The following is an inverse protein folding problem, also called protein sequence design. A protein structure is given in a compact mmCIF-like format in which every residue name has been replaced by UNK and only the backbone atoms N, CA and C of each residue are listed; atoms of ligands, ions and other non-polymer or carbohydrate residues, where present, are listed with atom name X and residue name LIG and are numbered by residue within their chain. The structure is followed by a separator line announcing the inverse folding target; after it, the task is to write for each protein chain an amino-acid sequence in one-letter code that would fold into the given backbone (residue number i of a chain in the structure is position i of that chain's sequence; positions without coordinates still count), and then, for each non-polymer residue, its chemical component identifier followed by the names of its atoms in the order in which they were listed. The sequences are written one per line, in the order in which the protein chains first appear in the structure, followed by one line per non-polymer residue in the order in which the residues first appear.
data_IF_399955753441
#
_entry.id   IF_399955753441
#
_cell.length_a   1.000
_cell.length_b   1.000
_cell.length_c   1.000
_cell.angle_alpha   90.00
_cell.angle_beta   90.00
_cell.angle_gamma   90.00
#
_symmetry.space_group_name_H-M   'P 1'
#
loop_
_entity.id
_entity.type
_entity.pdbx_description
1 polymer ?
#
# COMPACT_ATOMS: atom_id res chain seq x y z
N UNK A 1 5.64 -10.26 26.43
CA UNK A 1 6.30 -9.00 25.30
C UNK A 1 5.36 -8.62 24.87
N UNK A 2 4.60 -7.48 24.68
CA UNK A 2 4.19 -6.60 23.84
C UNK A 2 4.67 -6.66 21.96
N UNK A 3 3.73 -7.03 21.28
CA UNK A 3 4.49 -7.38 19.69
C UNK A 3 4.56 -6.04 19.36
N UNK A 4 5.96 -5.49 19.07
CA UNK A 4 6.12 -4.13 18.42
C UNK A 4 6.28 -4.52 16.93
N UNK A 5 5.09 -3.86 16.27
CA UNK A 5 5.30 -4.28 14.76
C UNK A 5 5.66 -2.97 14.16
N UNK A 6 6.32 -3.24 13.30
CA UNK A 6 7.19 -2.31 11.85
C UNK A 6 6.56 -2.54 10.82
N UNK A 7 5.80 -1.17 10.29
CA UNK A 7 4.59 -1.11 9.28
C UNK A 7 5.34 -0.39 8.07
N UNK A 8 4.84 -1.25 7.12
CA UNK A 8 5.14 -0.20 5.73
C UNK A 8 3.67 0.15 4.83
N UNK A 9 3.40 1.40 4.62
CA UNK A 9 2.50 1.61 3.89
C UNK A 9 2.91 2.21 2.70
N UNK A 10 2.21 1.71 1.78
CA UNK A 10 2.05 2.49 0.41
C UNK A 10 0.78 2.73 0.05
N UNK A 11 1.34 4.15 -0.92
CA UNK A 11 0.33 4.92 -1.50
C UNK A 11 -0.92 5.22 0.19
N UNK A 12 -0.44 5.71 0.96
CA UNK A 12 -0.48 5.67 2.32
C UNK A 12 -1.55 6.34 2.50
N UNK A 13 -2.20 7.28 1.70
CA UNK A 13 -3.40 8.67 1.93
C UNK A 13 -3.13 9.50 3.23
N UNK A 14 -4.31 8.88 4.48
CA UNK A 14 -4.70 10.02 5.23
C UNK A 14 -4.28 8.90 6.29
N UNK A 15 -3.11 7.51 6.14
CA UNK A 15 -2.82 6.93 7.37
C UNK A 15 -4.09 5.84 7.80
N UNK A 16 -4.73 5.76 6.84
CA UNK A 16 -6.45 4.75 7.66
C UNK A 16 -6.02 3.55 7.77
N UNK A 17 -4.86 2.92 7.69
CA UNK A 17 -4.27 1.89 8.27
C UNK A 17 -4.22 1.74 9.67
N UNK A 18 -3.22 2.91 9.64
CA UNK A 18 -2.65 3.16 11.04
C UNK A 18 -4.21 3.40 12.22
N UNK A 19 -4.80 4.52 11.49
CA UNK A 19 -6.28 4.15 12.90
C UNK A 19 -7.03 2.51 12.52
N UNK A 20 -6.94 1.90 12.13
CA UNK A 20 -7.23 0.24 11.73
C UNK A 20 -6.60 -0.05 13.00
N UNK A 21 -5.06 -0.31 12.59
CA UNK A 21 -4.10 -0.91 13.69
C UNK A 21 -4.55 -0.34 14.82
N UNK A 22 -4.08 0.84 15.44
CA UNK A 22 -5.09 1.15 16.53
C UNK A 22 -5.99 0.97 16.94
N UNK A 23 -7.35 0.48 16.63
CA UNK A 23 -8.68 0.61 16.49
C UNK A 23 -8.93 -0.55 17.16
N UNK A 24 -7.34 -1.79 16.67
CA UNK A 24 -7.81 -3.25 16.90
C UNK A 24 -6.91 -3.58 18.41
N UNK A 25 -5.82 -2.27 18.63
CA UNK A 25 -5.00 -2.75 19.90
C UNK A 25 -3.80 -2.44 19.69
N UNK A 26 -3.50 -3.08 18.07
CA UNK A 26 -2.06 -3.21 17.71
C UNK A 26 -1.46 -2.03 18.07
N UNK A 27 -0.02 -2.52 18.51
CA UNK A 27 1.05 -1.78 18.93
C UNK A 27 1.95 -1.47 17.85
N UNK A 28 1.85 -0.05 17.13
CA UNK A 28 2.83 0.17 15.81
C UNK A 28 4.11 0.65 16.57
N UNK A 29 5.44 0.16 16.59
CA UNK A 29 6.61 0.80 16.91
C UNK A 29 7.05 1.55 15.63
N UNK A 30 6.97 1.46 14.53
CA UNK A 30 7.65 2.57 13.57
C UNK A 30 6.68 2.26 12.39
N UNK A 31 5.60 3.52 11.88
CA UNK A 31 5.13 3.29 10.51
C UNK A 31 6.10 3.98 9.29
N UNK A 32 5.73 3.46 8.26
CA UNK A 32 6.52 4.20 7.21
C UNK A 32 5.41 4.67 6.17
N UNK A 33 5.59 5.69 5.94
CA UNK A 33 4.84 6.00 4.52
C UNK A 33 4.78 6.29 3.65
N UNK A 34 4.88 5.77 2.18
CA UNK A 34 4.61 6.17 1.10
C UNK A 34 3.86 7.10 0.26
N UNK A 35 3.73 8.12 0.48
CA UNK A 35 2.50 9.37 -0.14
C UNK A 35 3.14 10.66 -0.27
N UNK A 36 2.69 11.17 -1.60
CA UNK A 36 3.27 11.88 -2.09
C UNK A 36 1.75 13.26 -1.87
N UNK A 37 1.22 13.30 -1.62
CA UNK A 37 -0.22 13.70 -1.85
C UNK A 37 -0.12 14.73 -0.72
N UNK A 38 -0.06 16.64 -0.86
CA UNK A 38 0.33 17.10 0.09
C UNK A 38 -0.93 17.35 1.37
N UNK A 39 -2.17 17.40 1.35
CA UNK A 39 -3.27 17.40 1.87
C UNK A 39 -3.44 16.16 2.62
N UNK A 40 -3.04 14.77 2.06
CA UNK A 40 -2.83 13.72 2.46
C UNK A 40 -1.53 13.59 3.78
N UNK A 41 -0.50 14.00 3.39
CA UNK A 41 0.44 14.24 4.28
C UNK A 41 0.34 15.45 5.73
N UNK A 42 -0.72 16.08 5.23
CA UNK A 42 -0.88 17.53 5.91
C UNK A 42 -1.22 16.57 7.38
N UNK A 43 -3.04 15.55 7.09
CA UNK A 43 -3.47 15.16 7.80
C UNK A 43 -2.68 14.04 8.73
N UNK A 44 -1.99 13.13 8.03
CA UNK A 44 -1.34 11.84 8.47
C UNK A 44 -0.32 12.83 9.98
N UNK A 45 0.76 14.03 9.62
CA UNK A 45 0.96 14.67 10.67
C UNK A 45 0.39 14.79 11.58
N UNK A 46 -0.94 15.54 11.67
CA UNK A 46 -1.52 16.38 12.47
C UNK A 46 -2.14 14.84 13.39
N UNK A 47 -2.48 14.06 12.79
CA UNK A 47 -2.74 12.78 13.64
C UNK A 47 -1.92 11.88 14.28
N UNK A 48 -0.91 11.85 13.27
CA UNK A 48 0.31 10.86 13.65
C UNK A 48 1.58 11.26 13.63
N UNK A 49 2.33 12.28 14.30
CA UNK A 49 3.53 13.00 14.12
C UNK A 49 4.82 12.05 13.99
N UNK A 50 4.04 10.92 14.84
CA UNK A 50 6.06 9.95 14.75
C UNK A 50 5.47 9.17 13.08
N UNK A 51 5.12 9.24 12.41
CA UNK A 51 4.92 8.78 11.15
C UNK A 51 6.17 8.96 9.84
N UNK A 52 7.22 8.09 9.66
CA UNK A 52 8.38 8.42 9.09
C UNK A 52 7.66 8.70 7.37
N UNK A 53 7.48 9.59 7.00
CA UNK A 53 7.47 9.71 5.66
C UNK A 53 8.24 9.43 4.77
N UNK A 54 8.06 8.67 3.55
CA UNK A 54 9.66 8.35 3.04
C UNK A 54 8.79 8.61 1.51
N UNK A 55 7.78 9.27 0.78
CA UNK A 55 8.03 9.75 -0.33
C UNK A 55 7.25 9.30 -0.81
N UNK A 56 7.79 9.30 -2.16
CA UNK A 56 6.99 8.47 -4.00
C UNK A 56 7.57 7.23 -3.75
N UNK A 57 6.48 6.25 -3.76
CA UNK A 57 6.73 5.05 -4.02
C UNK A 57 7.79 4.25 -4.86
N UNK A 58 7.67 5.13 -6.28
CA UNK A 58 8.38 4.95 -7.23
C UNK A 58 10.05 4.29 -6.27
N UNK A 59 10.31 5.76 -6.14
CA UNK A 59 11.93 5.66 -5.64
C UNK A 59 11.97 4.36 -4.42
N UNK A 60 11.55 4.12 -3.66
CA UNK A 60 11.37 3.01 -2.51
C UNK A 60 12.02 1.69 -2.40
N UNK A 61 13.29 1.32 -2.15
CA UNK A 61 13.90 0.13 -2.60
C UNK A 61 14.18 -0.42 -0.86
N UNK A 62 14.12 -1.97 -1.42
CA UNK A 62 14.58 -2.23 -0.22
C UNK A 62 15.84 -3.62 -0.17
N UNK A 63 16.52 -3.62 0.75
CA UNK A 63 18.12 -4.29 0.41
C UNK A 63 18.51 -4.52 1.63
N UNK A 64 18.76 -5.74 2.07
CA UNK A 64 19.78 -6.31 3.86
C UNK A 64 19.35 -5.81 4.69
N UNK A 65 17.65 -5.29 4.68
CA UNK A 65 17.07 -4.78 5.72
C UNK A 65 17.56 -2.79 5.84
N UNK A 66 17.76 -2.80 5.20
CA UNK A 66 17.94 -1.14 5.11
C UNK A 66 16.32 -0.69 3.92
N UNK A 67 16.04 0.68 3.87
CA UNK A 67 14.92 0.91 3.46
C UNK A 67 15.35 2.34 2.83
N UNK A 68 15.71 2.36 1.40
CA UNK A 68 16.08 3.55 0.48
C UNK A 68 14.98 3.95 0.07
N UNK A 69 15.20 5.70 0.40
CA UNK A 69 13.87 6.39 -0.31
C UNK A 69 14.45 7.66 -0.80
N UNK A 70 13.53 8.49 -1.13
CA UNK A 70 14.55 9.91 -1.78
C UNK A 70 14.19 10.67 -0.44
N UNK A 71 13.55 10.23 0.67
CA UNK A 71 13.54 11.29 1.97
C UNK A 71 14.97 10.66 2.67
N UNK A 72 15.87 9.19 3.02
CA UNK A 72 16.78 9.27 3.86
C UNK A 72 16.54 7.67 3.55
N UNK A 73 17.59 7.11 4.26
CA UNK A 73 17.81 5.63 4.19
C UNK A 73 17.44 5.07 5.58
N UNK A 74 16.69 4.39 5.88
CA UNK A 74 16.09 3.79 7.26
C UNK A 74 16.88 1.95 7.80
N UNK A 75 17.52 2.19 8.51
CA UNK A 75 17.76 0.63 8.87
C UNK A 75 16.20 0.37 9.46
N UNK A 76 15.91 -0.59 9.07
CA UNK A 76 14.37 -1.18 9.16
C UNK A 76 14.48 -2.62 9.95
N UNK A 77 15.52 -3.36 9.83
CA UNK A 77 15.62 -4.94 9.34
C UNK A 77 14.43 -5.46 8.76
N UNK A 78 13.55 -6.32 10.02
CA UNK A 78 12.91 -6.55 9.17
C UNK A 78 11.19 -6.01 9.18
N UNK A 79 10.51 -5.65 7.99
CA UNK A 79 9.19 -5.08 8.20
C UNK A 79 8.28 -6.49 8.75
N UNK A 80 6.93 -6.24 9.37
CA UNK A 80 6.11 -6.93 9.99
C UNK A 80 4.66 -6.82 9.09
N UNK A 81 4.06 -5.68 8.67
CA UNK A 81 3.28 -5.54 7.98
C UNK A 81 3.14 -4.44 7.26
N UNK A 82 3.05 -5.08 5.59
CA UNK A 82 2.88 -4.34 4.78
C UNK A 82 1.62 -3.71 4.39
N UNK A 83 0.90 -2.57 4.16
CA UNK A 83 -0.01 -1.91 3.30
C UNK A 83 0.16 -1.70 2.67
N UNK A 84 -0.90 -1.73 1.31
CA UNK A 84 -0.94 -0.70 0.19
C UNK A 84 -2.41 -0.77 -0.48
N UNK A 85 -2.79 0.34 -0.97
CA UNK A 85 -3.78 0.51 -2.05
C UNK A 85 -3.42 1.42 -2.85
N UNK A 86 -3.46 0.39 -4.00
CA UNK A 86 -3.24 1.71 -5.37
C UNK A 86 -4.45 1.92 -6.15
N UNK A 87 -4.35 3.20 -6.33
CA UNK A 87 -6.10 3.69 -7.56
C UNK A 87 -6.03 2.92 -8.72
N UNK A 88 -7.61 2.68 -8.15
CA UNK A 88 -7.96 1.93 -9.22
C UNK A 88 -8.26 1.52 -10.76
N UNK A 89 -8.15 3.58 -11.04
CA UNK A 89 -7.97 3.30 -12.59
C UNK A 89 -6.68 3.22 -12.89
N UNK A 90 -5.71 2.89 -12.35
CA UNK A 90 -4.17 2.19 -13.11
C UNK A 90 -4.33 1.02 -13.85
N UNK A 91 -5.60 0.30 -13.41
CA UNK A 91 -5.64 -1.10 -14.41
C UNK A 91 -6.25 -1.23 -16.04
N UNK A 92 -7.03 -0.46 -15.95
CA UNK A 92 -7.99 -0.55 -17.23
C UNK A 92 -6.99 0.20 -18.22
N UNK A 93 -5.92 0.84 -18.10
CA UNK A 93 -4.61 1.68 -18.93
C UNK A 93 -3.97 0.06 -19.09
N UNK A 94 -3.41 0.07 -18.19
CA UNK A 94 -2.12 -1.10 -18.72
C UNK A 94 -2.63 -2.23 -19.44
N UNK A 95 -4.04 -2.28 -19.65
CA UNK A 95 -4.73 -3.66 -20.28
C UNK A 95 -4.65 -3.51 -21.85
N UNK A 96 -4.76 -1.77 -21.85
CA UNK A 96 -4.78 -1.58 -23.67
C UNK A 96 -3.76 -1.49 -24.32
N UNK A 97 -2.53 -1.86 -24.01
CA UNK A 97 -1.35 -1.73 -24.45
C UNK A 97 -0.59 -2.93 -24.17
N UNK A 98 -0.67 -3.46 -25.56
CA UNK A 98 0.17 -4.88 -25.89
C UNK A 98 1.48 -4.64 -25.05
N UNK A 99 2.03 -6.35 -24.68
CA UNK A 99 3.03 -6.29 -23.72
C UNK A 99 3.88 -5.98 -24.13
N UNK A 100 4.08 -5.35 -25.71
CA UNK A 100 5.42 -4.89 -26.16
C UNK A 100 5.60 -3.04 -26.42
N UNK A 101 4.49 -2.30 -25.49
CA UNK A 101 5.01 -0.90 -25.84
C UNK A 101 5.48 -0.66 -24.52
N UNK A 102 6.41 0.47 -24.40
CA UNK A 102 7.35 0.25 -23.50
C UNK A 102 6.79 1.41 -22.35
N UNK A 103 7.81 0.74 -21.04
CA UNK A 103 6.98 1.21 -19.67
C UNK A 103 6.64 3.16 -19.39
N UNK A 104 7.03 3.65 -20.77
CA UNK A 104 6.46 5.32 -20.68
C UNK A 104 5.46 5.66 -20.35
N UNK A 105 4.10 5.39 -20.85
CA UNK A 105 2.46 5.59 -20.67
C UNK A 105 2.05 5.44 -19.17
N UNK A 106 2.40 4.74 -18.42
CA UNK A 106 1.72 3.76 -17.35
C UNK A 106 2.08 4.81 -16.16
N UNK A 107 2.17 5.88 -15.85
CA UNK A 107 1.88 6.45 -14.60
C UNK A 107 1.13 6.36 -13.57
N UNK A 108 -0.10 5.69 -14.38
CA UNK A 108 -1.54 5.67 -13.13
C UNK A 108 -1.39 4.16 -13.45
N UNK A 109 -0.97 2.79 -13.95
CA UNK A 109 -0.63 1.63 -14.18
C UNK A 109 0.87 1.28 -13.37
N UNK A 110 1.46 1.82 -13.30
CA UNK A 110 2.87 1.43 -12.60
C UNK A 110 2.89 1.11 -11.12
N UNK A 111 2.07 2.11 -10.69
CA UNK A 111 1.71 2.41 -8.85
C UNK A 111 1.52 0.44 -8.38
N UNK A 112 0.66 -0.06 -9.01
CA UNK A 112 0.38 -1.16 -7.94
C UNK A 112 1.55 -1.79 -8.37
N UNK A 113 2.49 -1.89 -9.51
CA UNK A 113 3.69 -3.00 -10.12
C UNK A 113 4.95 -2.35 -9.25
N UNK A 114 4.83 -1.06 -8.70
CA UNK A 114 5.61 -0.90 -8.01
C UNK A 114 5.62 -1.27 -6.55
N UNK A 115 4.34 -1.20 -5.60
CA UNK A 115 3.74 -1.74 -4.77
C UNK A 115 4.37 -3.16 -4.78
N UNK A 116 3.54 -4.19 -5.79
CA UNK A 116 4.25 -5.52 -5.48
C UNK A 116 5.55 -5.62 -5.91
N UNK A 117 6.56 -5.05 -6.46
CA UNK A 117 8.11 -4.71 -6.63
C UNK A 117 8.70 -5.01 -4.76
N UNK A 118 8.05 -3.69 -4.31
CA UNK A 118 8.35 -3.55 -2.74
C UNK A 118 8.15 -4.75 -2.23
N UNK A 119 6.85 -5.02 -2.55
CA UNK A 119 6.12 -6.25 -1.76
C UNK A 119 7.22 -7.66 -1.61
N UNK A 120 7.56 -7.61 -2.96
CA UNK A 120 8.68 -9.19 -3.25
C UNK A 120 10.10 -8.51 -2.59
N UNK A 121 10.71 -7.45 -2.16
CA UNK A 121 11.99 -6.64 -1.93
C UNK A 121 12.12 -6.95 -0.59
N UNK A 122 10.69 -6.41 0.24
CA UNK A 122 10.54 -6.85 1.64
C UNK A 122 10.46 -7.59 2.00
N UNK A 123 9.59 -9.10 1.41
CA UNK A 123 9.02 -9.82 2.15
C UNK A 123 8.67 -9.71 3.26
N UNK A 124 7.51 -9.18 3.61
CA UNK A 124 6.98 -8.89 5.28
C UNK A 124 6.38 -10.17 5.64
N UNK A 125 6.03 -10.15 6.78
CA UNK A 125 5.36 -11.29 7.42
C UNK A 125 3.83 -11.23 7.49
N UNK A 126 3.35 -10.33 7.02
CA UNK A 126 2.01 -10.01 6.76
C UNK A 126 1.76 -9.36 5.76
N UNK A 127 1.08 -9.30 4.62
CA UNK A 127 0.32 -7.69 3.64
C UNK A 127 -0.77 -7.64 3.38
N UNK A 128 -1.83 -6.86 3.16
CA UNK A 128 -2.61 -6.14 3.16
C UNK A 128 -2.74 -5.35 1.83
N UNK A 129 -3.40 -5.89 0.76
CA UNK A 129 -3.93 -4.89 -0.44
C UNK A 129 -5.25 -4.66 -0.45
N UNK A 130 -5.52 -3.20 -0.34
CA UNK A 130 -6.79 -2.56 -0.80
C UNK A 130 -7.43 -2.42 -2.11
N UNK A 131 -8.53 -2.16 -1.95
CA UNK A 131 -8.94 -2.11 -3.59
C UNK A 131 -11.00 -1.62 -3.95
N UNK A 132 -11.12 -0.56 -4.65
CA UNK A 132 -12.27 -0.91 -4.90
C UNK A 132 -13.10 -1.97 -5.67
N UNK A 133 -14.42 -2.97 -4.78
CA UNK A 133 -14.42 -4.21 -5.12
C UNK A 133 -15.32 -3.69 -6.82
N UNK A 134 -15.54 -2.45 -6.93
CA UNK A 134 -16.56 -2.23 -8.20
C UNK A 134 -15.24 -2.52 -9.82
N UNK A 135 -14.20 -2.95 -9.80
CA UNK A 135 -13.02 -2.79 -10.88
C UNK A 135 -13.78 -3.97 -11.55
N UNK A 136 -13.23 -4.14 -12.81
CA UNK A 136 -13.50 -5.20 -13.73
C UNK A 136 -13.08 -6.42 -13.11
N UNK A 137 -14.14 -7.13 -13.42
CA UNK A 137 -13.14 -8.74 -13.19
C UNK A 137 -11.69 -9.41 -14.28
N UNK A 138 -11.82 -9.10 -15.06
CA UNK A 138 -10.74 -9.05 -15.46
C UNK A 138 -9.25 -8.33 -14.98
N UNK A 139 -9.40 -6.79 -14.04
CA UNK A 139 -8.37 -6.26 -13.27
C UNK A 139 -8.49 -7.29 -12.13
N UNK A 140 -9.35 -7.72 -11.76
CA UNK A 140 -9.18 -8.50 -10.04
C UNK A 140 -8.50 -9.79 -10.50
N UNK A 141 -9.02 -10.35 -11.87
CA UNK A 141 -7.69 -12.03 -12.30
C UNK A 141 -6.54 -11.54 -12.31
N UNK A 142 -5.92 -10.41 -13.07
CA UNK A 142 -4.56 -9.90 -12.94
C UNK A 142 -4.18 -9.46 -11.43
N UNK A 143 -5.02 -8.98 -10.61
CA UNK A 143 -4.28 -8.83 -8.71
C UNK A 143 -4.22 -10.36 -8.00
N UNK A 144 -4.98 -11.06 -8.80
CA UNK A 144 -5.45 -12.76 -8.26
C UNK A 144 -4.20 -13.73 -8.21
N UNK A 145 -3.80 -13.02 -9.68
CA UNK A 145 -2.52 -13.87 -10.34
C UNK A 145 -0.98 -13.55 -10.32
N UNK A 146 -1.09 -12.07 -9.17
CA UNK A 146 -0.01 -11.31 -9.09
C UNK A 146 0.00 -12.17 -7.48
N UNK A 147 -0.95 -11.73 -6.61
CA UNK A 147 -1.16 -12.20 -4.99
C UNK A 147 -1.45 -13.35 -4.91
N UNK A 148 -1.70 -14.23 -5.69
CA UNK A 148 -1.43 -15.72 -5.35
C UNK A 148 -2.65 -16.09 -4.48
N UNK A 149 -3.42 -15.04 -3.90
CA UNK A 149 -5.07 -15.31 -3.24
C UNK A 149 -5.95 -14.71 -3.61
N UNK A 150 -6.92 -15.28 -3.36
CA UNK A 150 -8.25 -14.76 -4.01
C UNK A 150 -8.98 -13.65 -2.91
N UNK A 151 -9.31 -12.57 -3.51
CA UNK A 151 -9.80 -11.30 -2.70
C UNK A 151 -11.19 -11.40 -1.74
N UNK A 152 -10.94 -11.51 -0.60
CA UNK A 152 -11.99 -11.06 -0.14
C UNK A 152 -13.08 -9.95 -0.17
N UNK A 153 -14.32 -9.80 -0.41
CA UNK A 153 -15.02 -9.00 -0.91
C UNK A 153 -16.34 -8.51 0.61
N UNK A 154 -15.55 -7.53 1.36
CA UNK A 154 -15.94 -7.22 2.74
C UNK A 154 -16.87 -5.40 1.75
N UNK A 155 -18.23 -5.08 2.61
CA UNK A 155 -18.99 -4.34 2.99
C UNK A 155 -18.64 -3.72 3.96
N UNK A 156 -18.37 -2.01 3.82
CA UNK A 156 -18.52 -1.56 5.22
C UNK A 156 -19.98 -1.41 5.73
N UNK A 157 -21.23 -1.64 4.62
CA UNK A 157 -22.41 -1.96 5.91
C UNK A 157 -21.95 -2.74 7.13
N UNK A 158 -21.22 -3.81 7.17
CA UNK A 158 -21.09 -4.77 8.09
C UNK A 158 -20.86 -3.87 9.07
N UNK A 159 -20.31 -2.81 9.48
CA UNK A 159 -19.74 -2.10 10.40
C UNK A 159 -20.03 -0.36 10.68
N UNK A 160 -20.43 -0.18 9.62
CA UNK A 160 -20.90 1.38 9.21
C UNK A 160 -22.15 1.71 8.17
N UNK A 161 -23.11 2.72 8.29
CA UNK A 161 -23.99 3.37 7.55
C UNK A 161 -23.83 2.97 6.03
N UNK A 162 -22.53 3.13 5.82
CA UNK A 162 -22.22 3.45 4.39
C UNK A 162 -22.14 2.06 3.09
N UNK A 163 -22.78 2.13 2.10
CA UNK A 163 -22.65 1.14 1.49
C UNK A 163 -21.40 1.45 0.13
N UNK A 164 -20.46 0.32 1.03
CA UNK A 164 -18.93 0.53 0.42
C UNK A 164 -18.31 -0.51 0.40
N UNK A 165 -18.24 -1.24 -0.89
CA UNK A 165 -17.82 -2.61 -1.19
C UNK A 165 -16.40 -2.25 -1.66
N UNK A 166 -15.19 -3.00 -1.08
CA UNK A 166 -13.78 -3.42 -0.56
C UNK A 166 -13.38 -4.35 -1.28
N UNK A 167 -12.20 -4.77 -2.00
CA UNK A 167 -11.55 -6.11 -1.69
C UNK A 167 -9.89 -5.83 -1.45
#
# INVERSE_FOLDING_TARGET
EELKMKVLSLCDGMSIAHIALDRIGMHVDKYFAAEIKPVALKVTKENYPDTIHIGDVNKVRYKGGILYTEKGNYNVGKIDLMVFGSPCQSFSIAMKTDMRVGLEDSVRSGLFYECYRVLKEVNPTWWLLENVASMKNSDRDILTSFMGVEPLKIDAKLVSPELRNRY
#
